data_IF_639089137773
#
_entry.id   IF_639089137773
#
_cell.length_a   1.000
_cell.length_b   1.000
_cell.length_c   1.000
_cell.angle_alpha   90.00
_cell.angle_beta   90.00
_cell.angle_gamma   90.00
#
_symmetry.space_group_name_H-M   'P 1'
#
loop_
_entity.id
_entity.type
_entity.pdbx_description
1 polymer ?
#
# COMPACT_ATOMS: atom_id res chain seq x y z
N UNK A 1 13.38 69.36 -9.62
CA UNK A 1 13.76 69.47 -8.53
C UNK A 1 13.26 67.98 -7.87
N UNK A 2 14.28 67.59 -7.20
CA UNK A 2 15.10 67.74 -6.15
C UNK A 2 16.55 66.87 -6.04
N UNK A 3 17.70 67.45 -6.17
CA UNK A 3 18.96 66.56 -5.91
C UNK A 3 19.06 66.65 -4.53
N UNK A 4 19.40 65.82 -4.09
CA UNK A 4 21.14 65.52 -3.72
C UNK A 4 21.79 63.85 -3.57
N UNK A 5 22.56 63.25 -3.84
CA UNK A 5 24.00 63.59 -3.45
C UNK A 5 24.28 62.45 -2.29
N UNK A 6 25.10 61.56 -2.30
CA UNK A 6 26.31 61.59 -1.65
C UNK A 6 26.43 60.70 -0.68
N UNK A 7 27.35 59.88 0.12
CA UNK A 7 28.95 60.02 -0.03
C UNK A 7 29.15 58.66 -0.14
N UNK A 8 30.21 57.95 -0.23
CA UNK A 8 30.84 56.59 0.57
C UNK A 8 31.98 57.18 1.92
N UNK A 9 31.72 56.50 2.58
CA UNK A 9 32.03 56.81 4.09
C UNK A 9 33.46 55.56 4.09
N UNK A 10 34.48 56.05 4.11
CA UNK A 10 36.21 55.20 4.07
C UNK A 10 35.58 54.29 6.24
N UNK A 11 36.38 53.69 5.85
CA UNK A 11 36.97 52.93 7.16
C UNK A 11 37.47 53.90 8.45
N UNK A 12 36.92 52.99 9.66
CA UNK A 12 37.06 53.12 10.46
C UNK A 12 37.39 52.02 11.75
N UNK A 13 38.94 51.19 11.72
CA UNK A 13 39.04 50.04 12.25
C UNK A 13 38.60 50.27 14.08
N UNK A 14 38.79 49.29 14.81
CA UNK A 14 38.54 49.38 15.59
C UNK A 14 39.39 49.72 16.97
N UNK A 15 39.13 50.50 17.91
CA UNK A 15 40.28 51.62 18.57
C UNK A 15 41.02 50.04 19.51
N UNK A 16 42.02 50.44 19.46
CA UNK A 16 43.00 49.12 20.61
C UNK A 16 42.58 49.68 21.65
N UNK A 17 41.99 48.82 22.95
CA UNK A 17 41.83 49.32 24.20
C UNK A 17 43.23 49.01 24.54
N UNK A 18 43.48 49.86 25.44
CA UNK A 18 44.40 49.90 26.54
C UNK A 18 44.26 48.90 27.51
N UNK A 19 45.26 48.10 28.54
CA UNK A 19 45.30 47.41 29.35
C UNK A 19 44.35 48.34 30.21
N UNK A 20 43.38 47.76 30.60
CA UNK A 20 42.53 48.46 32.14
C UNK A 20 43.42 48.00 33.11
N UNK A 21 43.84 49.20 34.35
CA UNK A 21 45.12 48.71 35.20
C UNK A 21 44.04 48.07 36.18
N UNK A 22 44.76 46.97 36.92
CA UNK A 22 44.06 45.50 37.14
C UNK A 22 44.10 46.19 38.40
N UNK A 23 42.43 47.03 38.46
CA UNK A 23 41.97 47.34 39.91
C UNK A 23 41.46 46.02 40.92
N UNK A 24 42.03 46.34 41.82
CA UNK A 24 41.86 45.05 43.39
C UNK A 24 40.14 44.54 42.84
N UNK A 25 40.31 43.00 42.77
CA UNK A 25 39.76 42.01 43.11
C UNK A 25 38.87 42.55 43.84
N UNK A 26 37.35 42.88 43.52
CA UNK A 26 36.46 43.06 44.77
C UNK A 26 35.54 40.98 45.08
N UNK A 27 35.76 40.86 46.47
CA UNK A 27 35.09 39.97 46.39
C UNK A 27 33.81 39.66 45.85
N UNK A 28 33.58 38.64 45.35
CA UNK A 28 32.50 38.37 44.73
C UNK A 28 31.53 37.90 45.64
N UNK A 29 30.32 39.05 45.49
CA UNK A 29 28.88 39.03 46.05
C UNK A 29 28.13 38.01 45.49
N UNK A 30 27.71 37.27 46.59
CA UNK A 30 27.31 35.44 45.81
C UNK A 30 25.59 35.96 45.86
N UNK A 31 25.67 36.26 44.35
CA UNK A 31 23.97 36.15 44.08
C UNK A 31 23.39 35.22 44.51
N UNK A 32 22.32 35.33 46.07
CA UNK A 32 21.58 34.48 46.66
C UNK A 32 20.22 34.73 45.32
N UNK A 33 20.53 33.82 44.88
CA UNK A 33 19.09 33.53 43.86
C UNK A 33 18.77 33.14 42.40
N UNK A 34 20.54 32.93 41.64
CA UNK A 34 21.00 32.82 40.88
C UNK A 34 20.94 30.85 40.70
N UNK A 35 20.44 30.72 41.48
CA UNK A 35 20.94 28.99 41.44
C UNK A 35 19.93 28.01 42.31
N UNK A 36 17.94 28.71 41.96
CA UNK A 36 16.78 27.82 42.53
C UNK A 36 16.36 27.55 41.05
N UNK A 37 16.42 27.36 40.11
CA UNK A 37 15.57 26.95 38.75
C UNK A 37 16.03 25.38 38.10
N UNK A 38 17.16 25.36 38.88
CA UNK A 38 17.39 23.64 38.59
C UNK A 38 16.78 22.59 39.91
N UNK A 39 15.62 22.44 40.12
CA UNK A 39 15.49 21.46 40.77
C UNK A 39 16.03 20.07 40.73
N UNK A 40 16.82 19.48 41.54
CA UNK A 40 18.04 18.72 41.45
C UNK A 40 17.31 17.23 41.73
N UNK A 41 16.42 17.02 40.69
CA UNK A 41 15.55 15.85 40.30
C UNK A 41 15.55 15.61 39.01
N UNK A 42 15.89 16.64 37.86
CA UNK A 42 15.58 16.79 36.80
C UNK A 42 16.93 16.38 35.26
N UNK A 43 17.61 15.47 36.36
CA UNK A 43 18.32 14.81 35.54
C UNK A 43 17.04 13.63 35.52
N UNK A 44 16.14 13.50 34.07
CA UNK A 44 15.23 12.58 34.00
C UNK A 44 16.01 11.27 33.54
N UNK A 45 15.33 10.42 34.67
CA UNK A 45 15.93 9.10 34.80
C UNK A 45 16.69 8.69 33.39
N UNK A 46 17.75 8.16 33.14
CA UNK A 46 17.67 6.82 32.48
C UNK A 46 16.71 6.12 31.82
N UNK A 47 15.92 5.62 33.23
CA UNK A 47 14.29 4.69 32.96
C UNK A 47 13.36 5.74 32.37
N UNK A 48 12.88 7.36 32.19
CA UNK A 48 11.88 7.83 32.24
C UNK A 48 12.59 8.24 30.46
N UNK A 49 13.70 8.82 30.26
CA UNK A 49 13.86 8.58 28.63
C UNK A 49 13.84 7.62 27.65
N UNK A 50 14.23 6.30 28.37
CA UNK A 50 14.12 4.81 27.77
C UNK A 50 12.60 4.71 27.85
N UNK A 51 11.55 5.07 28.91
CA UNK A 51 10.13 4.88 28.98
C UNK A 51 9.54 5.59 27.24
N UNK A 52 10.13 7.26 27.08
CA UNK A 52 9.86 7.84 26.04
C UNK A 52 9.91 6.88 24.55
N UNK A 53 11.25 6.81 24.91
CA UNK A 53 11.74 6.15 23.13
C UNK A 53 10.94 4.56 23.07
N UNK A 54 10.65 3.78 24.34
CA UNK A 54 9.76 2.51 23.99
C UNK A 54 8.14 2.99 23.85
N UNK A 55 8.03 4.52 24.05
CA UNK A 55 6.35 4.87 23.68
C UNK A 55 6.63 5.60 22.46
N UNK A 56 7.53 5.76 21.98
CA UNK A 56 7.82 6.32 20.60
C UNK A 56 7.82 5.02 19.47
N UNK A 57 8.39 4.46 19.86
CA UNK A 57 8.62 3.14 18.91
C UNK A 57 7.13 2.52 18.92
N UNK A 58 6.87 2.09 20.08
CA UNK A 58 5.02 1.63 20.57
C UNK A 58 4.31 1.99 19.34
N UNK A 59 4.62 3.61 19.12
CA UNK A 59 3.68 4.19 18.65
C UNK A 59 3.57 4.53 16.85
N UNK A 60 4.81 4.35 16.48
CA UNK A 60 5.45 4.49 15.22
C UNK A 60 4.73 2.63 14.55
N UNK A 61 4.89 1.24 15.74
CA UNK A 61 4.38 0.19 15.16
C UNK A 61 3.34 0.49 14.89
N UNK A 62 2.61 1.21 15.81
CA UNK A 62 0.99 0.86 15.35
C UNK A 62 0.68 2.09 13.97
N UNK A 63 1.40 3.06 14.00
CA UNK A 63 1.32 3.82 12.99
C UNK A 63 1.53 2.61 11.49
N UNK A 64 2.65 1.88 11.01
CA UNK A 64 2.58 1.15 10.38
C UNK A 64 1.65 0.00 10.39
N UNK A 65 1.35 -0.13 11.32
CA UNK A 65 -0.01 -1.17 11.09
C UNK A 65 -1.17 -0.76 10.64
N UNK A 66 -1.41 0.58 11.35
CA UNK A 66 -2.63 1.38 10.51
C UNK A 66 -2.43 1.93 9.01
N UNK A 67 -0.95 1.45 8.76
CA UNK A 67 -1.10 2.46 7.34
C UNK A 67 -0.88 1.17 6.69
N UNK A 68 -0.44 0.02 6.74
CA UNK A 68 -0.46 -1.20 5.93
C UNK A 68 -2.27 -1.69 5.91
N UNK A 69 -2.82 -1.75 7.09
CA UNK A 69 -4.32 -2.02 7.24
C UNK A 69 -4.89 -0.78 6.16
N UNK A 70 -4.63 0.22 5.92
CA UNK A 70 -5.39 1.30 4.80
C UNK A 70 -5.15 1.07 3.29
N UNK A 71 -3.52 0.27 3.20
CA UNK A 71 -3.30 0.30 1.96
C UNK A 71 -3.82 -0.83 1.39
N UNK A 72 -3.80 -2.15 2.63
CA UNK A 72 -4.30 -3.33 2.05
C UNK A 72 -5.97 -2.82 1.79
N UNK A 73 -6.69 -2.62 2.82
CA UNK A 73 -8.10 -2.10 2.57
C UNK A 73 -8.45 -1.34 1.15
N UNK A 74 -7.91 -0.35 0.80
CA UNK A 74 -7.73 0.58 -0.54
C UNK A 74 -7.52 -0.73 -1.65
N UNK A 75 -6.41 -1.29 -1.48
CA UNK A 75 -6.09 -2.02 -2.44
C UNK A 75 -7.04 -3.70 -2.71
N UNK A 76 -8.03 -3.90 -1.68
CA UNK A 76 -9.13 -4.98 -1.35
C UNK A 76 -10.39 -4.38 -1.93
N UNK A 77 -10.78 -3.00 -1.89
CA UNK A 77 -11.45 -2.17 -2.71
C UNK A 77 -11.55 -2.02 -3.66
N UNK A 78 -10.50 -1.65 -4.43
CA UNK A 78 -9.80 -1.47 -5.91
C UNK A 78 -9.95 -2.74 -6.49
N UNK A 79 -9.07 -3.84 -5.99
CA UNK A 79 -9.60 -4.99 -6.79
C UNK A 79 -10.88 -5.35 -6.49
N UNK A 80 -12.01 -5.29 -5.72
CA UNK A 80 -13.21 -5.66 -5.72
C UNK A 80 -14.05 -4.66 -6.56
N UNK A 81 -13.69 -3.69 -7.32
CA UNK A 81 -14.35 -2.73 -8.01
C UNK A 81 -14.13 -3.45 -9.42
N UNK A 82 -12.81 -3.58 -9.56
CA UNK A 82 -12.21 -4.37 -10.82
C UNK A 82 -12.69 -5.88 -11.28
N UNK A 83 -12.87 -6.72 -10.34
CA UNK A 83 -13.45 -7.67 -10.35
C UNK A 83 -15.22 -7.90 -10.25
N UNK A 84 -15.74 -6.58 -9.96
CA UNK A 84 -17.31 -6.64 -9.98
C UNK A 84 -17.01 -5.57 -11.45
N UNK A 85 -16.27 -5.35 -11.86
CA UNK A 85 -16.37 -4.92 -13.71
C UNK A 85 -16.61 -5.81 -14.56
N UNK A 86 -15.60 -6.50 -14.23
CA UNK A 86 -14.95 -7.88 -15.14
C UNK A 86 -16.54 -8.44 -15.02
N UNK A 87 -16.76 -8.85 -13.50
CA UNK A 87 -18.15 -9.99 -13.51
C UNK A 87 -19.37 -9.16 -14.42
N UNK A 88 -19.62 -7.62 -14.19
CA UNK A 88 -20.64 -7.14 -15.12
C UNK A 88 -20.28 -7.12 -16.52
N UNK A 89 -19.24 -6.96 -16.81
CA UNK A 89 -18.88 -7.03 -18.60
C UNK A 89 -19.21 -8.52 -18.89
N UNK A 90 -18.64 -9.44 -18.00
CA UNK A 90 -19.15 -10.70 -18.19
C UNK A 90 -20.59 -11.06 -18.46
N UNK A 91 -21.65 -10.49 -17.78
CA UNK A 91 -23.09 -10.64 -17.69
C UNK A 91 -23.20 -10.00 -18.69
N UNK A 92 -23.32 -9.17 -19.08
CA UNK A 92 -23.20 -7.97 -20.10
C UNK A 92 -23.06 -8.22 -21.66
N UNK A 93 -21.85 -8.93 -21.61
CA UNK A 93 -21.42 -9.01 -23.24
C UNK A 93 -22.18 -10.89 -23.35
N UNK A 94 -22.47 -11.41 -22.61
CA UNK A 94 -23.31 -12.65 -22.51
C UNK A 94 -24.45 -12.64 -22.87
N UNK A 95 -25.03 -11.36 -22.49
CA UNK A 95 -26.86 -10.66 -22.54
C UNK A 95 -26.32 -10.02 -24.61
N UNK A 96 -25.36 -9.44 -24.36
CA UNK A 96 -25.11 -8.86 -25.92
C UNK A 96 -25.04 -10.18 -27.17
N UNK A 97 -24.12 -10.78 -26.95
CA UNK A 97 -24.21 -12.49 -27.74
C UNK A 97 -25.64 -12.94 -28.06
N UNK A 98 -26.64 -13.16 -26.97
CA UNK A 98 -27.33 -13.61 -26.73
C UNK A 98 -28.62 -13.19 -27.66
N UNK A 99 -28.61 -11.30 -27.71
CA UNK A 99 -29.25 -10.58 -28.69
C UNK A 99 -29.13 -10.51 -29.72
N UNK A 100 -27.52 -10.59 -29.84
CA UNK A 100 -26.82 -10.14 -31.62
C UNK A 100 -27.54 -11.66 -31.86
N UNK A 101 -27.71 -12.81 -31.00
CA UNK A 101 -27.73 -14.07 -32.35
C UNK A 101 -29.23 -14.12 -32.31
N UNK A 102 -30.14 -13.61 -31.71
CA UNK A 102 -31.40 -13.86 -31.86
C UNK A 102 -31.91 -12.49 -32.97
N UNK A 103 -31.04 -11.55 -33.05
CA UNK A 103 -31.48 -10.23 -34.00
C UNK A 103 -31.26 -10.84 -35.49
N UNK A 104 -29.64 -11.84 -35.59
CA UNK A 104 -28.75 -12.71 -36.62
C UNK A 104 -29.87 -14.05 -37.05
N UNK A 105 -30.12 -14.31 -35.98
CA UNK A 105 -31.41 -15.40 -36.54
C UNK A 105 -32.64 -14.68 -37.38
N UNK A 106 -33.06 -13.46 -36.80
CA UNK A 106 -34.11 -12.60 -37.41
C UNK A 106 -33.49 -12.54 -39.02
N UNK A 107 -33.10 -11.64 -38.85
CA UNK A 107 -31.96 -10.83 -39.95
C UNK A 107 -31.99 -12.21 -41.54
N UNK A 108 -31.53 -13.27 -41.05
CA UNK A 108 -31.37 -14.13 -41.60
C UNK A 108 -32.87 -15.24 -42.26
N UNK A 109 -33.52 -15.19 -41.38
CA UNK A 109 -34.83 -15.54 -41.65
C UNK A 109 -35.32 -14.80 -42.32
N UNK A 110 -35.17 -13.33 -42.41
CA UNK A 110 -36.44 -12.42 -42.94
C UNK A 110 -35.71 -12.77 -44.45
N UNK A 111 -34.37 -12.80 -44.62
CA UNK A 111 -33.44 -12.58 -46.02
C UNK A 111 -33.62 -13.82 -46.76
N UNK A 112 -34.02 -15.33 -46.05
CA UNK A 112 -34.58 -16.66 -46.92
C UNK A 112 -35.87 -16.85 -46.98
N UNK A 113 -36.76 -16.24 -46.03
CA UNK A 113 -38.05 -16.65 -45.90
C UNK A 113 -38.05 -17.66 -45.14
N UNK A 114 -37.21 -18.06 -44.79
CA UNK A 114 -36.96 -19.29 -43.43
C UNK A 114 -36.63 -19.32 -42.13
N UNK A 115 -37.07 -18.95 -41.59
CA UNK A 115 -36.87 -18.96 -39.65
C UNK A 115 -36.23 -20.19 -39.61
N UNK A 116 -36.63 -21.59 -39.83
CA UNK A 116 -35.88 -22.85 -39.73
C UNK A 116 -34.44 -23.31 -40.32
N UNK A 117 -34.00 -22.69 -41.61
CA UNK A 117 -32.61 -22.62 -42.08
C UNK A 117 -31.84 -21.72 -41.48
N UNK A 118 -32.32 -20.78 -41.02
CA UNK A 118 -31.57 -19.55 -40.51
C UNK A 118 -31.23 -19.99 -39.09
N UNK A 119 -32.23 -20.33 -38.57
CA UNK A 119 -31.55 -21.25 -37.06
C UNK A 119 -30.52 -22.50 -37.04
N UNK A 120 -30.54 -23.43 -38.18
CA UNK A 120 -29.75 -24.22 -38.08
C UNK A 120 -28.01 -23.67 -38.38
N UNK A 121 -28.32 -22.80 -39.33
CA UNK A 121 -26.86 -21.79 -39.57
C UNK A 121 -26.27 -20.98 -38.08
N UNK A 122 -27.56 -20.17 -37.05
CA UNK A 122 -26.71 -20.01 -36.09
C UNK A 122 -26.52 -21.12 -35.20
N UNK A 123 -27.03 -22.11 -35.62
CA UNK A 123 -26.56 -23.42 -34.39
C UNK A 123 -25.46 -24.17 -35.08
N UNK A 124 -24.87 -24.01 -36.37
CA UNK A 124 -23.51 -24.49 -36.66
C UNK A 124 -22.69 -23.44 -36.38
N UNK A 125 -23.12 -21.97 -36.21
CA UNK A 125 -21.96 -21.39 -35.96
C UNK A 125 -21.72 -21.60 -33.98
N UNK A 126 -23.11 -21.46 -33.54
CA UNK A 126 -22.10 -21.62 -31.91
C UNK A 126 -21.48 -23.08 -32.06
N UNK A 127 -21.99 -24.26 -32.58
CA UNK A 127 -21.12 -25.23 -32.46
C UNK A 127 -20.15 -25.01 -32.96
N UNK A 128 -19.41 -24.59 -33.71
CA UNK A 128 -18.26 -24.44 -33.57
C UNK A 128 -17.94 -23.40 -32.93
N UNK A 129 -18.11 -22.54 -32.52
CA UNK A 129 -17.41 -22.01 -31.73
C UNK A 129 -17.16 -22.33 -30.16
N UNK A 130 -18.28 -23.53 -29.68
CA UNK A 130 -18.26 -24.32 -28.84
C UNK A 130 -17.13 -25.00 -28.87
N UNK A 131 -17.20 -25.95 -30.24
CA UNK A 131 -16.09 -26.79 -30.01
C UNK A 131 -14.73 -26.38 -30.00
N UNK A 132 -14.30 -24.98 -30.25
CA UNK A 132 -13.21 -24.69 -30.39
C UNK A 132 -13.12 -23.95 -29.16
N UNK A 133 -13.69 -23.23 -28.30
CA UNK A 133 -13.17 -23.03 -26.78
C UNK A 133 -13.21 -24.30 -26.10
N UNK A 134 -13.97 -25.38 -26.41
CA UNK A 134 -13.91 -26.67 -25.51
C UNK A 134 -12.16 -27.33 -25.94
N UNK A 135 -11.92 -27.52 -26.86
CA UNK A 135 -10.66 -27.23 -27.74
C UNK A 135 -9.68 -26.83 -27.37
N UNK A 136 -9.65 -25.61 -26.60
CA UNK A 136 -8.68 -24.81 -26.29
C UNK A 136 -8.89 -24.70 -24.45
N UNK A 137 -9.92 -24.58 -24.07
CA UNK A 137 -10.11 -24.71 -22.47
C UNK A 137 -9.29 -26.18 -22.34
N UNK A 138 -9.93 -27.59 -23.18
CA UNK A 138 -9.06 -28.50 -22.74
C UNK A 138 -7.56 -28.61 -22.62
N UNK A 139 -6.64 -27.93 -23.42
CA UNK A 139 -5.43 -27.85 -23.70
C UNK A 139 -4.66 -26.86 -22.71
N UNK A 140 -5.67 -25.80 -22.12
CA UNK A 140 -5.25 -24.86 -20.98
C UNK A 140 -5.18 -25.99 -19.62
N UNK A 141 -6.44 -26.71 -19.52
CA UNK A 141 -6.32 -27.30 -18.28
C UNK A 141 -5.81 -28.28 -18.37
N UNK A 142 -5.31 -29.13 -19.44
CA UNK A 142 -3.92 -29.86 -19.70
C UNK A 142 -2.71 -29.16 -19.28
N UNK A 143 -2.36 -28.22 -19.62
CA UNK A 143 -1.52 -27.19 -19.07
C UNK A 143 -0.63 -26.74 -17.87
N UNK A 144 -2.23 -27.01 -17.34
CA UNK A 144 -2.20 -26.51 -15.46
C UNK A 144 -1.41 -28.31 -14.89
N UNK A 145 -0.45 -28.31 -15.56
CA UNK A 145 0.32 -29.50 -14.81
C UNK A 145 0.71 -28.84 -13.17
N UNK A 146 0.14 -28.96 -12.35
CA UNK A 146 0.36 -29.33 -10.88
C UNK A 146 -0.80 -27.83 -9.98
N UNK A 147 -2.00 -28.78 -9.58
CA UNK A 147 -2.24 -28.24 -8.63
C UNK A 147 -0.84 -29.07 -7.56
N UNK A 148 -0.30 -28.68 -6.93
CA UNK A 148 0.52 -28.73 -5.97
C UNK A 148 0.35 -29.89 -5.41
N UNK A 149 1.69 -30.58 -5.09
CA UNK A 149 1.26 -31.87 -4.39
C UNK A 149 1.62 -31.80 -3.23
N UNK A 150 1.36 -30.98 -2.76
CA UNK A 150 1.19 -29.97 -1.10
C UNK A 150 -0.10 -30.13 -0.71
N UNK A 151 -1.36 -31.23 -1.34
CA UNK A 151 -2.30 -31.36 -1.39
C UNK A 151 -2.07 -32.51 -0.30
N UNK A 152 -1.11 -33.73 -0.73
CA UNK A 152 -0.70 -34.85 -0.65
C UNK A 152 0.48 -34.68 0.55
N UNK A 153 1.27 -33.55 0.51
CA UNK A 153 1.74 -33.51 1.65
C UNK A 153 1.41 -33.16 3.10
N UNK A 154 0.45 -32.36 3.03
CA UNK A 154 -0.17 -31.79 4.25
C UNK A 154 -1.81 -32.72 4.13
N UNK A 155 -1.53 -34.09 3.63
CA UNK A 155 -2.10 -35.06 4.38
C UNK A 155 -1.04 -36.11 5.20
N UNK A 156 -0.05 -36.38 4.68
CA UNK A 156 0.64 -37.10 5.53
C UNK A 156 1.38 -36.53 6.16
N UNK A 157 1.04 -35.27 7.41
CA UNK A 157 1.55 -35.13 8.19
C UNK A 157 0.55 -34.89 9.70
N UNK A 158 0.14 -35.94 9.99
CA UNK A 158 -0.53 -36.28 10.93
C UNK A 158 0.68 -37.28 12.60
N UNK A 159 1.62 -38.25 11.44
CA UNK A 159 2.48 -38.39 12.09
C UNK A 159 3.60 -37.42 12.96
N UNK A 160 4.05 -36.42 12.46
CA UNK A 160 4.95 -35.77 13.15
C UNK A 160 4.36 -35.17 14.45
N UNK A 161 2.90 -35.04 14.65
CA UNK A 161 2.58 -34.82 15.86
C UNK A 161 2.20 -35.43 16.70
N UNK A 162 1.79 -36.62 16.55
CA UNK A 162 1.83 -37.82 17.75
C UNK A 162 3.10 -38.38 18.00
N UNK A 163 3.43 -37.52 18.95
CA UNK A 163 4.47 -37.79 19.82
C UNK A 163 4.99 -38.99 20.18
N UNK A 164 6.58 -39.68 19.93
CA UNK A 164 6.91 -40.83 20.06
C UNK A 164 7.13 -40.83 21.85
N UNK A 165 5.87 -41.11 22.15
CA UNK A 165 6.02 -41.84 23.79
C UNK A 165 6.96 -43.41 23.56
N UNK A 166 8.32 -43.13 23.93
CA UNK A 166 9.33 -43.99 23.99
C UNK A 166 9.06 -44.61 25.61
N UNK A 167 8.66 -45.76 25.48
CA UNK A 167 8.56 -46.71 26.95
C UNK A 167 9.99 -47.50 26.51
N UNK A 168 10.95 -47.02 27.24
CA UNK A 168 11.89 -48.34 27.61
C UNK A 168 11.86 -47.75 29.20
#
# INVERSE_FOLDING_TARGET
MSQVGHEGSTAAGPPVREPAEIGEVRPAEQIEGAHDTYDKGEIGSIGALLGDIAGDVTTLMRQEVALAKAEVRQSATDAGKGAGMLAGAGVAGHLALLFLSIALWWALGSWWDNFGVAALVVGVIWALIAAVLAARGRTELKNVTGVPRTVETVKQVPDALKGNEDPR
#
